data_IF_427148892611
#
_entry.id   IF_427148892611
#
_cell.length_a   1.000
_cell.length_b   1.000
_cell.length_c   1.000
_cell.angle_alpha   90.00
_cell.angle_beta   90.00
_cell.angle_gamma   90.00
#
_symmetry.space_group_name_H-M   'P 1'
#
loop_
_entity.id
_entity.type
_entity.pdbx_description
1 polymer ?
#
# COMPACT_ATOMS: atom_id res chain seq x y z
N UNK A 1 60.37 -6.34 -13.61
CA UNK A 1 61.54 -7.70 -13.18
C UNK A 1 61.22 -7.59 -11.88
N UNK A 2 61.42 -8.34 -10.83
CA UNK A 2 61.01 -8.99 -9.82
C UNK A 2 59.80 -8.80 -9.11
N UNK A 3 58.87 -10.01 -8.71
CA UNK A 3 59.33 -11.31 -8.16
C UNK A 3 60.10 -11.18 -6.89
N UNK A 4 58.71 -11.79 -5.53
CA UNK A 4 58.86 -12.29 -4.39
C UNK A 4 59.74 -12.19 -3.38
N UNK A 5 59.67 -12.27 -2.35
CA UNK A 5 59.37 -12.99 -0.68
C UNK A 5 59.04 -12.61 0.30
N UNK A 6 58.83 -13.42 0.92
CA UNK A 6 58.05 -12.92 2.47
C UNK A 6 58.92 -13.38 3.48
N UNK A 7 58.10 -13.21 5.06
CA UNK A 7 58.83 -13.69 6.11
C UNK A 7 60.14 -12.51 6.68
N UNK A 8 59.96 -12.69 8.14
CA UNK A 8 59.01 -13.37 9.33
C UNK A 8 59.44 -12.26 10.31
N UNK A 9 58.55 -12.26 11.67
CA UNK A 9 58.73 -12.11 13.24
C UNK A 9 58.65 -11.10 13.65
N UNK A 10 58.20 -10.90 14.47
CA UNK A 10 57.69 -10.71 16.16
C UNK A 10 58.47 -10.12 17.13
N UNK A 11 58.56 -8.94 17.95
CA UNK A 11 58.21 -8.62 18.69
C UNK A 11 57.20 -7.38 19.55
N UNK A 12 56.48 -7.29 20.59
CA UNK A 12 56.04 -6.18 21.12
C UNK A 12 56.64 -5.42 21.65
N UNK A 13 55.61 -3.88 21.51
CA UNK A 13 54.93 -3.53 23.18
C UNK A 13 53.97 -2.46 22.61
N UNK A 14 52.79 -2.65 23.65
CA UNK A 14 51.74 -2.21 24.04
C UNK A 14 51.63 -0.78 23.89
N UNK A 15 50.23 -0.16 23.71
CA UNK A 15 49.72 0.84 24.52
C UNK A 15 48.45 1.54 23.96
N UNK A 16 46.92 0.89 24.87
CA UNK A 16 45.77 1.41 24.91
C UNK A 16 45.27 1.51 23.73
N UNK A 17 43.74 0.94 23.61
CA UNK A 17 42.69 1.13 23.13
C UNK A 17 41.02 0.83 24.21
N UNK A 18 40.99 1.19 25.16
CA UNK A 18 40.08 1.05 26.45
C UNK A 18 38.76 0.84 25.90
N UNK A 19 38.18 -0.52 26.54
CA UNK A 19 37.31 -1.27 26.23
C UNK A 19 36.22 -0.88 27.20
N UNK A 20 34.87 0.13 26.46
CA UNK A 20 33.79 0.07 27.49
C UNK A 20 32.95 0.17 26.33
N UNK A 21 32.59 -1.26 26.12
CA UNK A 21 31.22 -2.37 26.01
C UNK A 21 30.21 -1.30 27.02
N UNK A 22 28.86 -0.74 26.10
CA UNK A 22 28.24 -0.59 26.38
C UNK A 22 26.94 -2.42 25.90
N UNK A 23 26.01 -2.29 26.75
CA UNK A 23 25.71 -3.58 26.74
C UNK A 23 24.46 -3.58 26.06
N UNK A 24 23.72 -4.72 24.81
CA UNK A 24 22.63 -4.39 24.65
C UNK A 24 21.32 -5.13 24.89
N UNK A 25 20.84 -4.05 24.32
CA UNK A 25 19.52 -4.28 25.37
C UNK A 25 18.69 -4.63 24.23
N UNK A 26 17.87 -5.90 24.50
CA UNK A 26 17.03 -6.43 23.64
C UNK A 26 16.44 -5.98 22.58
N UNK A 27 16.93 -6.32 21.02
CA UNK A 27 15.69 -6.31 20.06
C UNK A 27 14.66 -7.22 20.14
N UNK A 28 13.72 -7.15 21.31
CA UNK A 28 12.42 -8.05 20.92
C UNK A 28 11.08 -7.50 19.98
N UNK A 29 11.20 -7.48 18.67
CA UNK A 29 10.37 -6.80 18.01
C UNK A 29 10.10 -8.38 17.38
N UNK A 30 9.02 -9.34 17.73
CA UNK A 30 8.88 -10.44 16.93
C UNK A 30 8.82 -10.38 15.41
N UNK A 31 9.95 -9.91 14.75
CA UNK A 31 10.56 -9.74 13.41
C UNK A 31 10.36 -10.93 12.32
N UNK A 32 8.73 -9.94 11.84
CA UNK A 32 9.09 -10.19 10.38
C UNK A 32 8.90 -8.97 9.84
N UNK A 33 9.80 -8.66 9.04
CA UNK A 33 9.35 -7.45 8.42
C UNK A 33 8.23 -7.13 7.43
N UNK A 34 7.95 -6.16 7.07
CA UNK A 34 7.21 -6.09 6.83
C UNK A 34 6.74 -5.96 5.23
N UNK A 35 8.33 -5.96 4.73
CA UNK A 35 8.44 -6.65 3.23
C UNK A 35 8.70 -7.92 3.36
N UNK A 36 8.90 -9.30 4.55
CA UNK A 36 8.47 -10.64 4.75
C UNK A 36 6.90 -10.90 4.55
N UNK A 37 6.08 -9.51 5.36
CA UNK A 37 4.70 -10.10 5.24
C UNK A 37 4.50 -10.26 4.00
N UNK A 38 4.31 -10.17 3.03
CA UNK A 38 3.64 -10.05 1.95
C UNK A 38 4.31 -11.71 1.34
N UNK A 39 4.96 -12.55 1.59
CA UNK A 39 5.49 -13.59 1.53
C UNK A 39 4.38 -14.75 1.35
N UNK A 40 3.35 -14.42 2.05
CA UNK A 40 2.21 -15.95 2.08
C UNK A 40 1.63 -15.10 0.61
N UNK A 41 1.55 -14.43 -0.28
CA UNK A 41 1.21 -14.05 -1.46
C UNK A 41 1.64 -14.92 -3.22
N UNK A 42 3.01 -15.42 -2.48
CA UNK A 42 3.35 -16.29 -3.25
C UNK A 42 3.25 -17.55 -3.17
N UNK A 43 2.47 -17.88 -2.39
CA UNK A 43 1.79 -18.92 -2.19
C UNK A 43 0.45 -18.78 -3.14
N UNK A 44 0.14 -20.10 -4.37
CA UNK A 44 -0.82 -20.13 -5.20
C UNK A 44 -2.04 -20.53 -4.91
N UNK A 45 -2.48 -20.90 -3.34
CA UNK A 45 -4.04 -21.09 -2.44
C UNK A 45 -3.72 -21.03 -1.13
N UNK A 46 -3.61 -19.31 -1.00
CA UNK A 46 -3.78 -18.55 0.34
C UNK A 46 -4.92 -17.85 0.19
N UNK A 47 -5.27 -17.40 1.54
CA UNK A 47 -6.46 -16.31 2.18
C UNK A 47 -5.91 -15.59 1.17
N UNK A 48 -4.61 -14.88 1.12
CA UNK A 48 -4.03 -13.55 0.74
C UNK A 48 -4.39 -13.67 -0.47
N UNK A 49 -4.21 -14.84 -1.90
CA UNK A 49 -4.17 -14.88 -2.42
C UNK A 49 -5.71 -14.93 -3.22
N UNK A 50 -6.72 -15.18 -2.67
CA UNK A 50 -8.09 -15.54 -2.80
C UNK A 50 -8.75 -13.99 -2.47
N UNK A 51 -8.01 -13.09 -1.79
CA UNK A 51 -8.57 -11.72 -1.68
C UNK A 51 -8.08 -10.84 -2.56
N UNK A 52 -6.86 -11.68 -3.11
CA UNK A 52 -6.15 -10.66 -4.23
C UNK A 52 -6.24 -10.83 -5.49
N UNK A 53 -7.53 -11.77 -5.74
CA UNK A 53 -7.71 -12.36 -6.84
C UNK A 53 -9.21 -11.24 -6.87
N UNK A 54 -9.93 -11.34 -5.52
CA UNK A 54 -10.97 -10.55 -5.52
C UNK A 54 -11.11 -8.98 -5.79
N UNK A 55 -9.52 -9.21 -5.75
CA UNK A 55 -9.64 -7.05 -5.83
C UNK A 55 -9.13 -6.85 -7.11
N UNK A 56 -8.03 -8.16 -7.87
CA UNK A 56 -8.08 -7.93 -8.81
C UNK A 56 -9.15 -7.87 -9.95
N UNK A 57 -10.19 -9.02 -9.69
CA UNK A 57 -11.30 -8.69 -10.07
C UNK A 57 -12.52 -7.68 -10.19
N UNK A 58 -12.14 -6.62 -9.17
CA UNK A 58 -12.84 -5.31 -9.15
C UNK A 58 -12.10 -4.36 -10.09
N UNK A 59 -10.86 -4.26 -9.88
CA UNK A 59 -10.03 -3.40 -10.77
C UNK A 59 -10.16 -3.70 -12.16
N UNK A 60 -10.08 -4.95 -12.78
CA UNK A 60 -10.41 -5.56 -14.19
C UNK A 60 -12.34 -4.59 -14.42
N UNK A 61 -13.32 -4.62 -13.77
CA UNK A 61 -14.53 -4.31 -13.95
C UNK A 61 -14.40 -3.33 -13.86
N UNK A 62 -13.52 -2.56 -13.09
CA UNK A 62 -13.33 -1.23 -13.01
C UNK A 62 -13.01 -0.20 -14.61
N UNK A 63 -11.76 -0.89 -14.95
CA UNK A 63 -11.06 -0.53 -16.35
C UNK A 63 -12.29 -0.79 -17.55
N UNK A 64 -12.91 -1.85 -17.35
CA UNK A 64 -13.60 -2.41 -18.59
C UNK A 64 -14.74 -1.19 -18.53
N UNK A 65 -15.17 -0.44 -17.26
CA UNK A 65 -16.25 0.01 -17.14
C UNK A 65 -15.64 1.76 -17.33
N UNK A 66 -14.80 2.10 -17.43
CA UNK A 66 -14.17 3.24 -17.38
C UNK A 66 -14.30 4.26 -19.00
N UNK A 67 -14.47 5.38 -18.65
CA UNK A 67 -14.84 6.44 -19.92
C UNK A 67 -13.72 6.55 -20.78
N UNK A 68 -13.45 6.62 -21.72
CA UNK A 68 -12.33 6.95 -22.80
C UNK A 68 -11.49 7.38 -21.99
N UNK A 69 -10.33 7.72 -21.73
CA UNK A 69 -9.53 8.52 -21.58
C UNK A 69 -8.56 8.62 -20.96
N UNK A 70 -7.71 9.56 -19.79
CA UNK A 70 -6.75 9.41 -18.97
C UNK A 70 -7.67 9.21 -17.70
N UNK A 71 -7.02 8.07 -16.71
CA UNK A 71 -7.54 8.18 -15.55
C UNK A 71 -6.33 8.32 -14.65
N UNK A 72 -7.11 8.34 -13.31
CA UNK A 72 -5.79 8.63 -12.17
C UNK A 72 -6.22 7.63 -10.93
N UNK A 73 -5.02 7.04 -11.02
CA UNK A 73 -5.42 5.84 -9.64
C UNK A 73 -4.07 6.54 -8.61
N UNK A 74 -4.71 6.05 -6.81
CA UNK A 74 -4.04 6.37 -6.00
C UNK A 74 -4.34 4.95 -5.06
N UNK A 75 -3.29 4.56 -5.16
CA UNK A 75 -3.27 3.23 -3.88
C UNK A 75 -2.28 3.80 -2.98
N UNK A 76 -2.72 3.34 -1.80
CA UNK A 76 -2.15 3.42 0.05
C UNK A 76 -2.05 2.16 0.33
N UNK A 77 -0.60 2.90 1.05
CA UNK A 77 0.21 1.61 1.69
C UNK A 77 0.77 0.79 0.44
N UNK A 78 0.51 0.93 -0.47
CA UNK A 78 0.87 -0.12 -1.80
C UNK A 78 1.24 -1.34 -1.68
N UNK A 79 2.40 -1.10 -0.70
CA UNK A 79 3.77 -2.42 0.04
C UNK A 79 3.99 -3.05 -1.83
N UNK A 80 4.00 -4.17 -2.49
CA UNK A 80 4.65 -4.67 -3.32
C UNK A 80 3.40 -4.16 -4.95
N UNK A 81 2.34 -3.97 -4.73
CA UNK A 81 1.38 -3.61 -5.58
C UNK A 81 0.86 -4.79 -6.32
N UNK A 82 0.72 -6.24 -5.42
CA UNK A 82 0.27 -7.18 -6.29
C UNK A 82 -0.75 -6.55 -6.90
N UNK A 83 -1.38 -6.25 -5.84
CA UNK A 83 -3.13 -5.82 -6.60
C UNK A 83 -3.45 -4.84 -8.00
N UNK A 84 -2.61 -3.90 -8.28
CA UNK A 84 -2.60 -2.73 -9.29
C UNK A 84 -1.73 -3.36 -9.98
N UNK A 85 -0.31 -3.29 -10.23
CA UNK A 85 0.51 -3.46 -11.01
C UNK A 85 0.60 -4.53 -12.34
N UNK A 86 0.17 -5.55 -11.83
CA UNK A 86 -0.41 -6.84 -12.90
C UNK A 86 -1.30 -6.55 -13.40
N UNK A 87 -2.56 -5.55 -13.49
CA UNK A 87 -3.59 -5.02 -13.51
C UNK A 87 -3.17 -4.46 -14.87
N UNK A 88 -2.53 -3.17 -14.18
CA UNK A 88 -1.82 -1.92 -15.28
C UNK A 88 -1.00 -2.70 -16.31
N UNK A 89 0.12 -3.95 -16.40
CA UNK A 89 0.68 -4.41 -16.90
C UNK A 89 -0.12 -5.36 -18.69
N UNK A 90 -1.34 -6.00 -17.99
CA UNK A 90 -2.31 -6.93 -18.78
C UNK A 90 -3.37 -6.23 -19.66
N UNK A 91 -4.01 -5.35 -18.75
CA UNK A 91 -4.82 -4.54 -19.16
C UNK A 91 -4.74 -3.81 -20.19
N UNK A 92 -6.14 -3.52 -21.67
CA UNK A 92 -5.82 -2.98 -22.79
C UNK A 92 -5.89 -1.31 -22.47
N UNK A 93 -6.28 -1.07 -21.06
CA UNK A 93 -6.71 -0.09 -20.76
C UNK A 93 -5.19 0.58 -19.73
N UNK A 94 -4.65 -0.27 -19.32
CA UNK A 94 -3.31 0.17 -18.26
C UNK A 94 -2.49 1.37 -18.47
N UNK A 95 -2.43 1.44 -20.25
CA UNK A 95 -1.52 2.42 -20.17
C UNK A 95 -2.21 3.88 -20.34
N UNK A 96 -3.83 3.87 -20.27
CA UNK A 96 -4.60 5.18 -19.79
C UNK A 96 -4.21 5.61 -18.55
N UNK A 97 -3.78 5.01 -17.16
CA UNK A 97 -3.96 4.71 -16.11
C UNK A 97 -2.48 5.75 -15.48
N UNK A 98 -2.68 6.73 -15.14
CA UNK A 98 -1.65 7.65 -14.23
C UNK A 98 -1.91 7.17 -12.39
N UNK A 99 -0.88 6.21 -12.41
CA UNK A 99 -1.20 6.06 -10.70
C UNK A 99 0.35 6.53 -10.13
N UNK A 100 -0.11 6.67 -9.06
CA UNK A 100 0.33 7.27 -7.55
C UNK A 100 0.64 5.74 -6.58
N UNK A 101 1.58 4.90 -6.36
CA UNK A 101 1.67 4.09 -5.53
C UNK A 101 2.41 4.64 -4.52
N UNK A 102 1.45 4.98 -3.21
CA UNK A 102 2.59 5.12 -1.84
C UNK A 102 2.52 4.44 -1.04
N UNK A 103 4.33 4.55 -0.30
CA UNK A 103 4.24 3.06 0.54
C UNK A 103 5.56 3.76 1.30
N UNK A 104 5.54 3.44 2.40
CA UNK A 104 6.26 3.52 3.55
C UNK A 104 7.74 2.63 3.50
N UNK A 105 7.52 1.57 3.23
CA UNK A 105 8.73 0.64 3.30
C UNK A 105 9.86 0.76 2.15
N UNK A 106 10.92 1.27 1.93
CA UNK A 106 11.60 1.49 1.56
C UNK A 106 12.50 -0.16 0.49
N UNK A 107 12.24 -0.87 0.98
CA UNK A 107 12.47 -2.17 0.44
C UNK A 107 11.37 -2.38 -0.12
N UNK A 108 10.25 -2.31 -0.29
CA UNK A 108 8.58 -2.66 -0.83
C UNK A 108 8.55 -1.86 -1.84
N UNK A 109 9.38 -0.46 -1.71
CA UNK A 109 9.16 0.99 -2.73
C UNK A 109 10.31 0.19 -4.20
N UNK A 110 11.40 -0.12 -3.15
CA UNK A 110 12.76 -0.95 -4.34
C UNK A 110 12.02 -1.38 -5.25
N UNK A 111 11.36 -2.81 -4.35
CA UNK A 111 11.01 -3.58 -5.13
C UNK A 111 9.48 -2.98 -6.32
N UNK A 112 8.86 -2.18 -6.09
CA UNK A 112 7.92 -1.43 -7.36
C UNK A 112 9.03 -0.50 -8.19
N UNK A 113 9.92 -0.06 -7.79
CA UNK A 113 10.47 0.60 -8.97
C UNK A 113 11.14 -0.14 -9.93
N UNK A 114 12.06 -1.16 -9.19
CA UNK A 114 12.66 -2.69 -10.39
C UNK A 114 11.56 -3.54 -11.15
N UNK A 115 10.32 -3.27 -10.43
CA UNK A 115 9.02 -3.97 -11.21
C UNK A 115 8.52 -3.38 -12.29
N UNK A 116 8.72 -1.83 -12.43
CA UNK A 116 8.22 -0.96 -13.04
C UNK A 116 9.29 -0.91 -14.50
N UNK A 117 10.41 -0.89 -13.99
CA UNK A 117 11.58 -0.74 -15.34
C UNK A 117 11.66 -1.92 -16.15
N UNK A 118 10.81 -2.69 -15.76
CA UNK A 118 10.81 -4.23 -16.67
C UNK A 118 9.29 -4.07 -17.24
N UNK A 119 8.69 -2.59 -17.34
CA UNK A 119 7.09 -2.56 -18.35
C UNK A 119 7.10 -1.22 -18.92
N UNK A 120 6.29 -0.99 -19.62
CA UNK A 120 6.18 0.10 -20.84
C UNK A 120 4.99 1.15 -20.14
N UNK A 121 5.27 0.68 -18.50
CA UNK A 121 4.25 1.58 -17.78
C UNK A 121 4.49 3.20 -17.55
N UNK A 122 4.77 4.38 -18.15
CA UNK A 122 5.45 5.75 -18.07
C UNK A 122 4.72 6.31 -17.22
N UNK A 123 3.46 6.41 -16.92
CA UNK A 123 2.71 7.20 -15.66
C UNK A 123 2.53 6.33 -14.10
N UNK A 124 3.15 5.65 -14.03
CA UNK A 124 3.49 5.19 -12.88
C UNK A 124 4.15 5.12 -11.88
N UNK A 125 4.02 6.17 -11.03
CA UNK A 125 4.74 6.58 -9.88
C UNK A 125 4.75 5.87 -8.54
N UNK A 126 5.87 5.75 -8.16
CA UNK A 126 6.25 5.33 -6.97
C UNK A 126 6.35 6.03 -5.69
N UNK A 127 5.95 6.70 -4.55
CA UNK A 127 6.08 7.71 -3.54
C UNK A 127 6.54 7.06 -2.17
N UNK A 128 7.66 7.58 -1.70
CA UNK A 128 8.20 6.83 -0.82
C UNK A 128 7.74 7.72 0.67
N UNK A 129 6.84 7.36 1.03
CA UNK A 129 6.13 8.41 1.96
C UNK A 129 4.77 7.64 2.81
N UNK A 130 4.53 8.38 3.86
CA UNK A 130 3.51 7.84 5.10
C UNK A 130 2.32 7.99 4.34
N UNK A 131 1.63 7.24 4.03
CA UNK A 131 0.17 7.69 3.32
C UNK A 131 -1.07 7.87 5.10
N UNK A 132 -0.45 7.49 6.30
CA UNK A 132 -0.73 8.43 7.15
C UNK A 132 -1.16 9.72 7.26
N UNK A 133 -0.08 10.66 6.60
CA UNK A 133 -0.43 12.05 6.23
C UNK A 133 -0.78 12.27 4.98
N UNK A 134 -1.67 13.39 5.36
CA UNK A 134 -2.30 13.78 3.78
C UNK A 134 -1.49 14.70 3.06
N UNK A 135 -0.02 15.10 3.04
CA UNK A 135 0.90 15.70 2.32
C UNK A 135 1.57 15.21 1.00
N UNK A 136 1.55 13.33 1.90
CA UNK A 136 1.74 12.16 1.05
C UNK A 136 0.71 12.20 -0.68
N UNK A 137 -0.28 13.02 -0.38
CA UNK A 137 -1.28 13.10 -1.38
C UNK A 137 -1.19 13.98 -2.48
N UNK A 138 0.14 15.16 -2.06
CA UNK A 138 0.30 16.43 -3.08
C UNK A 138 0.21 15.81 -4.52
N UNK A 139 0.01 16.03 -5.72
CA UNK A 139 0.11 15.88 -7.24
C UNK A 139 -0.46 14.74 -7.58
N UNK A 140 -1.13 13.67 -6.60
CA UNK A 140 -2.00 12.58 -6.81
C UNK A 140 -3.26 12.96 -6.42
N UNK A 141 -3.99 13.88 -6.46
CA UNK A 141 -5.07 14.00 -6.04
C UNK A 141 -5.97 15.05 -6.88
N UNK A 142 -7.12 15.09 -7.49
CA UNK A 142 -8.30 13.94 -6.95
C UNK A 142 -7.91 12.88 -8.34
N UNK A 143 -8.48 11.65 -7.41
CA UNK A 143 -7.90 10.36 -8.36
C UNK A 143 -9.50 9.77 -8.62
N UNK A 144 -9.32 9.40 -9.48
CA UNK A 144 -10.60 8.67 -10.25
C UNK A 144 -10.52 7.23 -9.67
N UNK A 145 -9.99 6.24 -8.67
CA UNK A 145 -9.39 5.42 -8.54
C UNK A 145 -8.54 5.26 -7.07
N UNK A 146 -9.72 5.45 -5.74
CA UNK A 146 -8.45 4.64 -4.53
C UNK A 146 -8.19 3.28 -3.75
N UNK A 147 -7.29 2.93 -4.08
CA UNK A 147 -7.19 1.63 -3.10
C UNK A 147 -7.00 2.24 -1.90
N UNK A 148 -7.57 1.43 -0.58
CA UNK A 148 -7.18 0.87 0.41
C UNK A 148 -7.09 -0.23 1.06
N UNK A 149 -6.38 -1.24 -0.15
CA UNK A 149 -6.57 -2.89 -0.09
C UNK A 149 -5.26 -3.08 1.48
N UNK A 150 -6.11 -3.75 2.11
CA UNK A 150 -5.82 -3.93 3.43
C UNK A 150 -5.11 -3.02 4.31
N UNK A 151 -5.43 -1.64 4.52
CA UNK A 151 -4.69 -0.51 5.07
C UNK A 151 -5.80 -0.68 6.67
N UNK A 152 -7.35 -1.12 6.45
CA UNK A 152 -8.45 -1.01 7.16
C UNK A 152 -7.86 -1.99 8.29
N UNK A 153 -7.07 -3.36 7.58
CA UNK A 153 -6.89 -4.46 9.08
C UNK A 153 -5.79 -3.57 9.96
N UNK A 154 -4.92 -2.95 9.54
CA UNK A 154 -3.97 -2.36 10.06
C UNK A 154 -3.78 -1.28 11.09
N UNK A 155 -5.13 -0.59 11.17
CA UNK A 155 -5.13 0.95 11.53
C UNK A 155 -6.71 0.39 12.58
N UNK A 156 -6.88 1.93 13.62
CA UNK A 156 -7.72 1.51 14.11
C UNK A 156 -9.19 1.88 14.14
N UNK A 157 -9.86 1.58 14.58
CA UNK A 157 -11.60 1.97 13.81
C UNK A 157 -11.73 3.02 14.24
N UNK A 158 -11.16 3.97 14.90
CA UNK A 158 -10.95 5.70 14.61
C UNK A 158 -10.47 6.13 13.69
N UNK A 159 -9.21 5.66 12.95
CA UNK A 159 -8.37 5.88 12.21
C UNK A 159 -9.16 5.40 10.68
N UNK A 160 -9.93 4.07 10.91
CA UNK A 160 -10.49 3.78 9.67
C UNK A 160 -11.67 4.94 9.39
N UNK A 161 -12.25 5.59 10.64
CA UNK A 161 -13.47 6.42 10.36
C UNK A 161 -12.77 7.73 9.48
N UNK A 162 -12.06 7.94 10.45
CA UNK A 162 -10.83 9.55 10.08
C UNK A 162 -10.69 9.71 8.53
N UNK A 163 -9.69 8.16 7.87
CA UNK A 163 -9.76 8.40 6.18
C UNK A 163 -10.92 7.97 5.79
N UNK A 164 -12.05 7.39 5.87
CA UNK A 164 -13.42 7.52 5.21
C UNK A 164 -13.79 8.83 5.07
N UNK A 165 -13.85 9.49 6.35
CA UNK A 165 -14.04 10.80 6.40
C UNK A 165 -13.15 11.79 5.24
N UNK A 166 -11.85 11.49 5.24
CA UNK A 166 -11.22 11.73 4.06
C UNK A 166 -11.20 11.98 2.44
N UNK A 167 -11.87 10.82 2.38
CA UNK A 167 -12.13 10.17 1.40
C UNK A 167 -12.42 11.78 0.07
N UNK A 168 -13.75 12.37 0.59
CA UNK A 168 -13.82 13.23 -0.02
C UNK A 168 -12.43 14.29 -0.79
N UNK A 169 -11.41 14.20 0.15
CA UNK A 169 -10.35 15.06 -0.53
C UNK A 169 -9.23 14.40 -1.29
N UNK A 170 -9.65 13.19 -1.24
CA UNK A 170 -8.63 12.36 -2.40
C UNK A 170 -10.17 11.64 -3.84
N UNK A 171 -10.96 11.69 -3.81
CA UNK A 171 -11.55 11.34 -4.66
C UNK A 171 -12.32 12.37 -5.82
N UNK A 172 -11.76 12.06 -6.70
CA UNK A 172 -12.53 12.71 -8.24
C UNK A 172 -13.84 12.84 -7.97
N UNK A 173 -15.04 13.08 -8.81
CA UNK A 173 -15.99 13.25 -9.16
C UNK A 173 -16.90 11.73 -9.55
N UNK A 174 -17.98 11.25 -8.90
CA UNK A 174 -18.01 9.56 -9.25
C UNK A 174 -16.83 8.77 -9.61
N UNK A 175 -15.72 8.86 -8.59
CA UNK A 175 -14.18 8.01 -8.12
C UNK A 175 -15.26 6.62 -7.58
N UNK A 176 -14.20 5.96 -8.19
CA UNK A 176 -14.49 4.66 -7.72
C UNK A 176 -13.32 4.03 -6.11
N UNK A 177 -13.88 3.68 -4.80
CA UNK A 177 -12.78 3.19 -3.68
C UNK A 177 -12.82 2.21 -3.74
N UNK A 178 -12.01 1.23 -3.68
CA UNK A 178 -11.68 -0.72 -3.34
C UNK A 178 -10.73 -0.15 -2.20
N UNK A 179 -11.14 -1.19 -0.83
CA UNK A 179 -10.94 -1.22 -0.01
C UNK A 179 -10.90 -3.03 0.39
N UNK A 180 -10.01 -3.59 1.24
CA UNK A 180 -10.31 -4.76 1.96
C UNK A 180 -9.91 -5.05 3.11
N UNK A 181 -10.20 -5.85 4.40
CA UNK A 181 -10.09 -6.05 5.41
C UNK A 181 -10.15 -7.07 5.94
N UNK A 182 -9.39 -8.11 6.78
CA UNK A 182 -9.43 -9.29 7.40
C UNK A 182 -8.80 -9.11 9.17
N UNK A 183 -8.80 -10.67 9.38
CA UNK A 183 -8.46 -10.67 11.02
C UNK A 183 -9.24 -10.34 11.79
N UNK A 184 -9.32 -9.71 12.94
CA UNK A 184 -9.64 -8.94 13.61
C UNK A 184 -10.54 -8.09 13.50
N UNK A 185 -10.23 -7.32 12.50
CA UNK A 185 -10.96 -5.87 11.94
C UNK A 185 -11.89 -6.44 11.47
N UNK A 186 -12.44 -7.47 10.78
CA UNK A 186 -13.52 -7.87 10.36
C UNK A 186 -14.49 -7.73 11.21
N UNK A 187 -14.60 -7.39 12.63
CA UNK A 187 -15.98 -6.89 13.66
C UNK A 187 -15.95 -6.00 13.25
N UNK A 188 -15.36 -4.90 12.74
CA UNK A 188 -15.58 -3.38 12.25
C UNK A 188 -16.23 -3.39 10.57
N UNK A 189 -16.52 -4.29 10.43
CA UNK A 189 -16.70 -4.03 9.31
C UNK A 189 -18.16 -2.95 8.62
N UNK A 190 -18.91 -3.56 9.40
CA UNK A 190 -20.72 -2.80 9.42
C UNK A 190 -20.33 -1.18 9.88
N UNK A 191 -19.62 -0.82 11.02
CA UNK A 191 -19.28 0.17 11.24
C UNK A 191 -18.40 0.85 10.20
N UNK A 192 -17.71 0.60 9.49
CA UNK A 192 -17.13 1.12 8.47
C UNK A 192 -18.36 1.14 7.24
N UNK A 193 -18.93 0.37 6.83
CA UNK A 193 -20.04 0.43 5.83
C UNK A 193 -20.83 1.74 6.22
N UNK A 194 -21.60 1.48 7.49
CA UNK A 194 -22.48 2.84 7.65
C UNK A 194 -21.82 3.77 7.59
N UNK A 195 -20.53 4.04 8.19
CA UNK A 195 -19.45 5.59 8.19
C UNK A 195 -19.85 6.12 6.27
N UNK A 196 -19.26 4.88 5.71
CA UNK A 196 -19.11 4.94 4.05
C UNK A 196 -20.61 5.87 3.47
N UNK A 197 -21.62 5.01 3.99
CA UNK A 197 -22.80 5.37 3.86
C UNK A 197 -23.39 6.95 3.94
N UNK A 198 -22.74 7.42 5.29
CA UNK A 198 -22.91 9.11 5.68
C UNK A 198 -22.13 9.70 4.58
N UNK A 199 -20.59 9.30 4.15
CA UNK A 199 -20.24 10.16 3.70
C UNK A 199 -19.96 10.24 2.28
N UNK A 200 -21.54 10.37 1.72
CA UNK A 200 -21.26 10.54 0.42
C UNK A 200 -20.76 9.39 -0.54
N UNK A 201 -21.26 8.08 -0.47
CA UNK A 201 -20.37 7.12 -1.20
C UNK A 201 -21.49 6.32 -1.22
N UNK A 202 -21.34 5.36 -2.33
CA UNK A 202 -22.61 4.36 -2.71
C UNK A 202 -21.90 3.04 -2.64
N UNK A 203 -22.82 2.00 -2.10
CA UNK A 203 -22.08 0.62 -2.16
C UNK A 203 -21.91 0.52 -3.80
N UNK A 204 -20.85 -0.35 -4.54
CA UNK A 204 -21.07 -0.73 -5.52
C UNK A 204 -21.09 -2.19 -5.49
N UNK A 205 -20.25 -2.98 -4.80
CA UNK A 205 -19.93 -4.11 -4.35
C UNK A 205 -19.67 -4.45 -2.89
N UNK A 206 -20.53 -5.43 -2.79
CA UNK A 206 -19.23 -6.12 -0.81
C UNK A 206 -19.39 -7.52 -1.38
N UNK A 207 -18.14 -8.32 -1.74
CA UNK A 207 -17.67 -9.57 -1.39
C UNK A 207 -17.32 -9.88 0.50
N UNK A 208 -18.24 -10.82 0.69
CA UNK A 208 -17.71 -11.61 2.30
C UNK A 208 -17.03 -12.88 1.46
N UNK A 209 -16.12 -13.11 1.84
CA UNK A 209 -15.42 -14.37 2.06
C UNK A 209 -16.53 -15.50 2.83
N UNK A 210 -17.15 -16.82 2.26
CA UNK A 210 -17.80 -17.96 2.48
C UNK A 210 -17.24 -18.10 4.39
N UNK A 211 -16.00 -18.34 4.28
CA UNK A 211 -15.87 -18.54 5.53
C UNK A 211 -15.36 -17.51 6.39
N UNK A 212 -15.66 -16.50 6.47
CA UNK A 212 -15.27 -15.45 6.82
C UNK A 212 -13.69 -14.61 7.16
N UNK A 213 -13.05 -15.10 6.20
CA UNK A 213 -11.29 -14.63 6.13
C UNK A 213 -11.31 -13.27 5.72
N UNK A 214 -11.92 -12.75 4.70
CA UNK A 214 -11.70 -11.27 4.26
C UNK A 214 -12.95 -11.17 3.85
N UNK A 215 -12.89 -9.43 4.12
CA UNK A 215 -14.03 -8.70 3.19
C UNK A 215 -13.39 -7.65 2.00
N UNK A 216 -14.24 -7.50 1.28
CA UNK A 216 -13.69 -6.65 -0.20
C UNK A 216 -15.01 -5.55 -0.08
N UNK A 217 -14.82 -4.51 -0.23
CA UNK A 217 -15.63 -3.71 -0.59
C UNK A 217 -15.06 -2.79 -1.39
N UNK A 218 -15.96 -2.27 -2.14
CA UNK A 218 -16.20 -1.35 -3.40
C UNK A 218 -16.86 -0.31 -3.57
N UNK A 219 -16.87 0.96 -3.55
CA UNK A 219 -17.83 2.29 -3.30
C UNK A 219 -17.85 3.31 -4.49
N UNK A 220 -18.75 3.87 -4.94
CA UNK A 220 -19.14 5.10 -5.69
C UNK A 220 -19.03 6.34 -5.08
N UNK A 221 -17.94 7.17 -5.03
CA UNK A 221 -18.46 8.22 -4.57
C UNK A 221 -19.18 9.30 -5.11
N UNK A 222 -20.18 9.77 -4.74
CA UNK A 222 -21.52 10.79 -5.26
C UNK A 222 -21.71 12.33 -5.17
N UNK A 223 -20.71 12.27 -4.12
CA UNK A 223 -20.61 13.81 -3.58
C UNK A 223 -19.85 14.86 -3.91
N UNK A 224 -18.92 16.02 -4.33
CA UNK A 224 -18.53 17.30 -5.08
C UNK A 224 -17.13 16.87 -4.19
N UNK A 225 -15.85 16.48 -5.08
CA UNK A 225 -14.75 16.36 -4.72
C UNK A 225 -14.30 17.74 -3.42
N UNK A 226 -13.32 17.22 -2.44
CA UNK A 226 -13.14 19.05 -1.79
C UNK A 226 -11.36 18.83 -1.57
N UNK A 227 -10.68 20.19 -1.34
CA UNK A 227 -9.59 20.71 -1.54
C UNK A 227 -8.79 19.58 -0.38
N UNK A 228 -7.63 19.25 -0.78
CA UNK A 228 -6.54 18.60 -0.30
C UNK A 228 -6.00 19.73 0.74
N UNK A 229 -6.07 19.49 2.35
CA UNK A 229 -5.53 20.00 3.35
C UNK A 229 -4.05 19.16 3.76
N UNK A 230 -3.08 19.72 3.25
CA UNK A 230 -1.85 18.89 3.34
C UNK A 230 -1.24 19.02 5.10
N UNK A 231 -0.78 18.16 5.70
CA UNK A 231 -0.04 18.48 6.75
C UNK A 231 -1.23 17.96 7.73
N UNK A 232 -2.27 17.10 7.69
CA UNK A 232 -3.04 16.17 8.88
C UNK A 232 -2.71 15.00 9.00
N UNK A 233 -2.28 14.43 9.47
CA UNK A 233 -2.53 12.76 9.72
C UNK A 233 -4.17 12.59 9.95
N UNK A 234 -4.28 11.16 9.12
CA UNK A 234 -5.43 10.36 8.77
C UNK A 234 -5.78 9.29 9.67
N UNK A 235 -4.23 8.80 9.88
CA UNK A 235 -4.43 7.03 10.24
C UNK A 235 -2.88 7.51 10.49
N UNK A 236 -2.43 5.94 11.59
CA UNK A 236 -1.54 5.39 12.45
C UNK A 236 -1.52 3.93 12.15
N UNK A 237 -1.03 3.26 12.20
CA UNK A 237 -0.54 1.65 12.33
C UNK A 237 -0.49 1.56 13.47
N UNK A 238 -0.79 -0.30 14.24
CA UNK A 238 -1.03 -0.43 14.85
C UNK A 238 0.18 -1.06 15.25
#
# INVERSE_FOLDING_TARGET
>A
MIQDLLDEDDHDHDEAYDRHSVPGRGATLTEQSWYSWHAPYDDLESEQTDRLAVVQERLVEYLDAAPAGSLRSLSLCSGQSRDLLPILVSHPRGGDVRATMIELDPLNASFLHGALGSTRLETVDVVVADAGESGSYVGAVPADLVLLCGVLANIELGDAFALVDALPTLCAAGATVVWSTYGDSLADVDAVLARFGTGSFEPVSLHREPGGSYVVGVHRFIGEPQPLQAGRRLFAFR
#
